data_IF_832881060568
#
_entry.id   IF_832881060568
#
_cell.length_a   1.000
_cell.length_b   1.000
_cell.length_c   1.000
_cell.angle_alpha   90.00
_cell.angle_beta   90.00
_cell.angle_gamma   90.00
#
_symmetry.space_group_name_H-M   'P 1'
#
loop_
_entity.id
_entity.type
_entity.pdbx_description
1 polymer ?
#
# COMPACT_ATOMS: atom_id res chain seq x y z
N UNK A 1 39.14 43.75 18.08
CA UNK A 1 37.77 44.29 17.94
C UNK A 1 36.20 43.80 18.51
N UNK A 2 35.75 44.03 19.53
CA UNK A 2 34.23 43.22 19.50
C UNK A 2 33.36 43.43 18.78
N UNK A 3 32.32 43.01 18.64
CA UNK A 3 31.51 42.82 19.61
C UNK A 3 30.59 41.32 19.33
N UNK A 4 30.63 40.10 20.31
CA UNK A 4 28.84 40.30 21.35
C UNK A 4 27.62 39.75 20.49
N UNK A 5 27.18 38.66 20.47
CA UNK A 5 25.78 38.46 20.56
C UNK A 5 25.71 37.42 22.38
N UNK A 6 24.96 37.64 23.44
CA UNK A 6 24.64 37.52 24.60
C UNK A 6 22.99 36.88 24.84
N UNK A 7 23.23 35.58 24.61
CA UNK A 7 21.92 35.33 24.98
C UNK A 7 21.88 34.71 26.33
N UNK A 8 21.35 35.34 27.61
CA UNK A 8 21.52 34.96 28.57
C UNK A 8 19.78 34.68 29.03
N UNK A 9 19.33 33.29 29.52
CA UNK A 9 18.40 33.15 30.12
C UNK A 9 18.67 32.00 31.61
N UNK A 10 18.05 33.24 32.97
CA UNK A 10 18.56 32.71 34.13
C UNK A 10 17.04 32.21 34.81
N UNK A 11 16.43 30.95 34.41
CA UNK A 11 15.54 30.84 35.71
C UNK A 11 16.05 29.70 37.17
N UNK A 12 15.47 30.24 38.14
CA UNK A 12 15.46 29.50 39.26
C UNK A 12 15.51 28.00 40.02
N UNK A 13 16.84 27.75 40.61
CA UNK A 13 16.33 26.26 40.96
C UNK A 13 15.28 26.33 42.07
N UNK A 14 14.46 25.09 42.15
CA UNK A 14 14.07 24.54 43.52
C UNK A 14 13.58 23.32 43.55
N UNK A 15 14.30 21.99 44.19
CA UNK A 15 13.39 20.84 44.21
C UNK A 15 14.33 19.52 43.89
N UNK A 16 16.08 19.25 44.66
CA UNK A 16 15.65 17.72 44.18
C UNK A 16 14.96 16.91 44.08
N UNK A 17 14.67 16.17 43.22
CA UNK A 17 13.94 14.66 43.42
C UNK A 17 14.55 13.66 42.09
N UNK A 18 15.89 13.53 42.66
CA UNK A 18 16.54 12.16 41.53
C UNK A 18 15.51 11.11 41.52
N UNK A 19 14.95 11.12 40.49
CA UNK A 19 14.15 10.01 39.65
C UNK A 19 15.13 9.35 38.95
N UNK A 20 15.91 8.63 38.97
CA UNK A 20 16.35 8.05 37.57
C UNK A 20 15.94 7.37 37.34
N UNK A 21 15.31 7.89 36.26
CA UNK A 21 14.71 6.88 35.00
C UNK A 21 15.82 6.49 34.39
N UNK A 22 15.82 5.29 35.00
CA UNK A 22 16.43 4.05 34.34
C UNK A 22 15.92 4.38 32.45
N UNK A 23 16.74 4.93 31.45
CA UNK A 23 16.25 5.07 30.08
C UNK A 23 16.09 3.32 30.09
N UNK A 24 14.84 2.96 30.23
CA UNK A 24 14.37 1.37 29.48
C UNK A 24 14.55 1.91 28.22
N UNK A 25 15.46 1.02 27.50
CA UNK A 25 15.65 1.02 26.28
C UNK A 25 14.15 0.37 25.52
N UNK A 26 13.18 1.94 25.29
CA UNK A 26 11.56 1.41 24.52
C UNK A 26 12.43 0.28 23.69
N UNK A 27 12.48 -0.90 23.75
CA UNK A 27 12.26 -1.96 22.49
C UNK A 27 11.40 -1.28 21.18
N UNK A 28 12.27 -0.65 20.46
CA UNK A 28 11.53 0.08 19.52
C UNK A 28 10.58 -0.75 19.18
N UNK A 29 8.81 -0.08 19.21
CA UNK A 29 8.31 -0.96 18.36
C UNK A 29 8.49 -0.52 17.15
N UNK A 30 8.86 -1.36 15.86
CA UNK A 30 9.31 -1.44 14.99
C UNK A 30 8.33 -0.32 13.84
N UNK A 31 9.05 0.96 13.13
CA UNK A 31 8.28 2.04 12.66
C UNK A 31 7.40 1.21 11.74
N UNK A 32 6.43 1.74 10.93
CA UNK A 32 5.78 1.52 9.65
C UNK A 32 6.81 2.50 8.84
N UNK A 33 6.66 1.69 7.67
CA UNK A 33 7.79 2.69 6.41
C UNK A 33 6.45 2.11 4.84
N UNK A 34 6.21 3.09 4.40
CA UNK A 34 5.29 2.93 3.51
C UNK A 34 6.23 2.64 2.35
N UNK A 35 6.49 1.58 1.53
CA UNK A 35 6.60 0.41 0.38
C UNK A 35 5.78 0.92 -0.86
N UNK A 36 4.51 1.20 -0.90
CA UNK A 36 3.75 1.66 -1.95
C UNK A 36 2.91 2.30 -2.06
N UNK A 37 2.34 3.05 -2.59
CA UNK A 37 0.66 3.77 -2.50
C UNK A 37 0.96 4.57 -3.85
N UNK A 38 -0.44 4.61 -3.98
CA UNK A 38 -1.22 5.40 -5.30
C UNK A 38 -2.13 7.13 -4.19
N UNK A 39 -2.57 7.34 -5.96
CA UNK A 39 -3.23 8.69 -5.40
C UNK A 39 -4.42 8.19 -5.56
N UNK A 40 -5.53 7.92 -4.13
CA UNK A 40 -7.11 7.44 -4.47
C UNK A 40 -7.98 8.63 -5.25
N UNK A 41 -8.24 8.27 -5.88
CA UNK A 41 -9.74 9.20 -6.60
C UNK A 41 -11.25 8.59 -6.72
N UNK A 42 -12.11 9.31 -6.93
CA UNK A 42 -13.18 8.69 -7.11
C UNK A 42 -13.22 8.60 -8.61
N UNK A 43 -13.72 7.04 -9.01
CA UNK A 43 -13.64 6.23 -9.86
C UNK A 43 -14.45 6.58 -10.99
N UNK A 44 -14.13 7.33 -12.50
CA UNK A 44 -15.25 7.30 -12.91
C UNK A 44 -16.28 6.62 -14.08
N UNK A 45 -17.63 6.70 -14.74
CA UNK A 45 -18.26 5.33 -15.21
C UNK A 45 -17.52 4.93 -16.06
N UNK A 46 -16.39 5.25 -16.63
CA UNK A 46 -15.90 4.54 -17.94
C UNK A 46 -14.81 3.63 -17.16
N UNK A 47 -14.02 3.75 -16.07
CA UNK A 47 -13.04 3.23 -15.27
C UNK A 47 -13.81 2.46 -14.14
N UNK A 48 -15.22 1.89 -14.08
CA UNK A 48 -15.63 1.24 -13.40
C UNK A 48 -14.93 -0.32 -13.69
N UNK A 49 -15.23 -1.09 -12.79
CA UNK A 49 -14.81 -2.36 -13.09
C UNK A 49 -15.60 -3.19 -14.17
N UNK A 50 -14.99 -3.36 -15.10
CA UNK A 50 -16.13 -4.26 -16.54
C UNK A 50 -16.93 -5.34 -15.64
N UNK A 51 -17.85 -6.08 -16.04
CA UNK A 51 -19.02 -7.12 -15.86
C UNK A 51 -17.45 -8.08 -15.57
N UNK A 52 -17.82 -9.08 -14.50
CA UNK A 52 -18.89 -8.96 -13.57
C UNK A 52 -18.84 -7.94 -12.15
N UNK A 53 -17.96 -6.90 -12.49
CA UNK A 53 -18.06 -5.82 -11.50
C UNK A 53 -17.29 -6.22 -10.09
N UNK A 54 -17.09 -5.56 -9.23
CA UNK A 54 -16.45 -5.82 -7.96
C UNK A 54 -17.80 -6.36 -6.78
N UNK A 55 -18.89 -5.76 -6.96
CA UNK A 55 -19.90 -6.38 -5.81
C UNK A 55 -20.17 -8.17 -6.06
N UNK A 56 -19.91 -8.96 -4.98
CA UNK A 56 -20.18 -10.09 -5.00
C UNK A 56 -18.86 -11.46 -5.61
N UNK A 57 -17.97 -10.05 -5.97
CA UNK A 57 -16.92 -10.93 -7.21
C UNK A 57 -15.91 -10.98 -6.59
N UNK A 58 -14.70 -11.26 -6.83
CA UNK A 58 -13.01 -10.82 -6.62
C UNK A 58 -11.96 -10.54 -7.31
N UNK A 59 -11.43 -9.67 -7.03
CA UNK A 59 -10.46 -8.83 -7.69
C UNK A 59 -8.76 -9.42 -7.05
N UNK A 60 -7.93 -9.54 -8.56
CA UNK A 60 -6.52 -9.29 -7.66
C UNK A 60 -5.63 -8.10 -8.73
N UNK A 61 -5.23 -7.76 -7.76
CA UNK A 61 -4.40 -6.70 -8.34
C UNK A 61 -3.11 -6.74 -7.81
N UNK A 62 -2.00 -6.57 -8.95
CA UNK A 62 -0.80 -6.52 -8.50
C UNK A 62 -0.05 -5.16 -8.88
N UNK A 63 1.11 -4.94 -7.54
CA UNK A 63 1.96 -3.82 -7.72
C UNK A 63 3.39 -4.52 -7.55
N UNK A 64 3.90 -3.44 -7.72
CA UNK A 64 5.81 -3.10 -7.36
C UNK A 64 5.54 -2.72 -6.25
N UNK A 65 6.33 -3.02 -5.12
CA UNK A 65 6.94 -2.53 -4.22
C UNK A 65 8.45 -1.94 -4.48
N UNK A 66 8.89 -1.00 -3.26
CA UNK A 66 10.00 -0.83 -3.66
C UNK A 66 10.99 -1.30 -2.60
N UNK A 67 10.96 -1.06 -1.01
CA UNK A 67 11.44 -2.02 -0.19
C UNK A 67 10.91 -3.10 0.32
N UNK A 68 11.49 -3.91 0.73
CA UNK A 68 10.99 -4.88 1.69
C UNK A 68 11.21 -5.22 3.09
N UNK A 69 10.28 -6.04 3.69
CA UNK A 69 9.97 -6.80 5.20
C UNK A 69 9.65 -7.32 5.48
N UNK A 70 9.44 -8.04 6.56
CA UNK A 70 9.12 -9.68 6.95
C UNK A 70 7.76 -9.21 7.38
N UNK A 71 7.42 -8.57 7.92
CA UNK A 71 5.58 -7.98 8.73
C UNK A 71 5.49 -6.42 7.71
N UNK A 72 3.89 -6.76 7.41
CA UNK A 72 3.21 -5.67 6.59
C UNK A 72 2.16 -5.37 6.83
N UNK A 73 1.76 -4.07 6.41
CA UNK A 73 0.03 -4.33 6.85
C UNK A 73 -0.61 -3.10 5.67
N UNK A 74 -2.04 -3.19 4.81
CA UNK A 74 -2.40 -2.64 4.19
C UNK A 74 -3.24 -1.51 4.57
N UNK A 75 -3.77 -0.73 3.57
CA UNK A 75 -4.49 0.34 3.97
C UNK A 75 -5.47 -0.02 2.50
N UNK A 76 -6.49 0.00 3.09
CA UNK A 76 -7.91 -0.09 1.72
C UNK A 76 -8.76 1.57 2.23
N UNK A 77 -9.10 2.18 1.37
CA UNK A 77 -9.48 3.52 1.20
C UNK A 77 -11.01 3.04 0.81
N UNK A 78 -12.02 3.91 1.37
CA UNK A 78 -13.58 4.04 0.53
C UNK A 78 -14.00 5.94 1.04
N UNK A 79 -12.36 6.37 0.48
CA UNK A 79 -12.58 8.52 0.66
C UNK A 79 -13.55 8.64 0.00
N UNK A 80 -13.92 8.27 -1.34
CA UNK A 80 -14.62 9.10 -2.50
C UNK A 80 -16.16 8.11 -2.61
N UNK A 81 -16.20 7.37 -1.50
CA UNK A 81 -17.51 6.51 -2.10
C UNK A 81 -18.37 7.12 -1.12
N UNK A 82 -19.94 7.35 -1.83
CA UNK A 82 -21.17 7.66 -1.14
C UNK A 82 -21.51 6.28 0.07
N UNK A 83 -21.37 5.33 0.03
CA UNK A 83 -22.06 4.45 0.79
C UNK A 83 -20.70 3.45 1.35
N UNK A 84 -21.14 2.34 1.98
CA UNK A 84 -20.10 1.71 3.13
C UNK A 84 -19.52 0.13 1.79
N UNK A 85 -18.44 0.53 1.73
CA UNK A 85 -17.98 -0.76 1.28
C UNK A 85 -17.75 -1.99 2.24
N UNK A 86 -18.31 -3.42 1.45
CA UNK A 86 -18.11 -4.27 2.48
C UNK A 86 -16.94 -5.48 1.53
N UNK A 87 -16.20 -6.10 2.42
CA UNK A 87 -15.36 -7.15 1.75
C UNK A 87 -15.82 -8.66 2.96
N UNK A 88 -15.63 -9.50 2.09
CA UNK A 88 -15.60 -10.72 2.70
C UNK A 88 -14.39 -11.47 3.01
N UNK A 89 -13.06 -11.16 2.33
CA UNK A 89 -12.06 -11.55 2.72
C UNK A 89 -10.84 -11.09 1.86
N UNK A 90 -9.65 -11.06 2.24
CA UNK A 90 -8.79 -10.26 1.75
C UNK A 90 -7.63 -11.39 1.95
N UNK A 91 -6.82 -11.50 0.85
CA UNK A 91 -5.39 -12.30 1.12
C UNK A 91 -4.36 -11.24 0.20
N UNK A 92 -3.21 -11.94 0.56
CA UNK A 92 -1.94 -11.64 -0.53
C UNK A 92 -0.92 -12.46 -0.60
N UNK A 93 -0.04 -12.51 -1.91
CA UNK A 93 0.57 -13.62 -2.38
C UNK A 93 1.52 -12.74 -3.44
N UNK A 94 2.71 -13.80 -3.53
CA UNK A 94 3.88 -13.64 -4.44
C UNK A 94 3.40 -14.03 -5.83
N UNK A 95 3.01 -13.29 -6.93
CA UNK A 95 2.15 -13.29 -7.98
C UNK A 95 3.52 -14.65 -8.76
N UNK A 96 3.19 -15.40 -9.42
CA UNK A 96 3.77 -16.05 -10.51
C UNK A 96 3.93 -16.51 -12.21
N UNK A 97 3.01 -15.93 -12.39
CA UNK A 97 2.52 -15.75 -13.55
C UNK A 97 1.12 -14.96 -14.06
N UNK A 98 0.80 -13.75 -14.52
CA UNK A 98 -0.07 -13.08 -15.42
C UNK A 98 -1.17 -12.98 -13.86
N UNK A 99 -2.26 -13.55 -13.95
CA UNK A 99 -3.30 -13.74 -12.58
C UNK A 99 -2.71 -14.39 -11.56
N UNK A 100 -1.66 -15.72 -11.74
CA UNK A 100 -1.78 -16.88 -11.08
C UNK A 100 -0.74 -16.58 -9.87
N UNK A 101 -0.51 -16.83 -8.95
CA UNK A 101 -0.09 -16.85 -7.58
C UNK A 101 1.24 -18.41 -6.64
N UNK A 102 2.08 -17.99 -6.36
CA UNK A 102 2.32 -19.19 -5.54
C UNK A 102 1.61 -19.31 -4.79
N UNK A 103 1.52 -20.48 -4.35
CA UNK A 103 0.22 -20.82 -3.50
C UNK A 103 0.65 -21.14 -1.74
N UNK A 104 2.28 -21.27 -1.98
CA UNK A 104 2.86 -21.45 -0.53
C UNK A 104 3.30 -19.99 -0.02
N UNK A 105 2.62 -19.17 -0.62
CA UNK A 105 2.83 -17.59 -0.23
C UNK A 105 1.84 -17.18 -0.02
N UNK A 106 0.64 -17.58 -0.13
CA UNK A 106 -0.98 -16.75 0.44
C UNK A 106 -0.49 -16.81 1.79
N UNK A 107 -1.50 -15.63 1.79
CA UNK A 107 -1.47 -15.13 3.17
C UNK A 107 -2.71 -14.53 3.45
N UNK A 108 -3.98 -14.59 4.55
CA UNK A 108 -4.96 -13.90 4.51
C UNK A 108 -4.91 -12.82 5.56
N UNK A 109 -5.69 -11.99 5.70
CA UNK A 109 -5.60 -10.54 5.91
C UNK A 109 -6.62 -10.61 6.79
N UNK A 110 -6.45 -9.97 8.45
CA UNK A 110 -7.30 -9.81 8.96
C UNK A 110 -7.48 -8.32 9.17
N UNK A 111 -8.64 -7.65 10.26
CA UNK A 111 -9.20 -6.54 10.04
C UNK A 111 -9.62 -6.71 11.65
N UNK A 112 -9.02 -6.49 12.85
CA UNK A 112 -9.52 -6.07 14.30
C UNK A 112 -9.47 -7.56 14.22
N UNK A 113 -9.02 -7.86 14.29
CA UNK A 113 -8.99 -9.99 13.89
C UNK A 113 -10.22 -10.37 13.51
N UNK A 114 -10.51 -10.06 12.39
CA UNK A 114 -11.64 -10.93 11.48
C UNK A 114 -11.37 -10.44 9.87
N UNK A 115 -11.69 -11.61 9.23
CA UNK A 115 -11.82 -11.40 7.82
C UNK A 115 -12.21 -10.84 7.12
N UNK A 116 -13.81 -10.49 7.42
CA UNK A 116 -14.64 -9.79 6.86
C UNK A 116 -14.63 -8.34 7.21
N UNK A 117 -15.18 -7.35 7.23
CA UNK A 117 -15.12 -5.74 7.56
C UNK A 117 -15.74 -4.83 6.46
N UNK A 118 -16.24 -3.69 7.13
CA UNK A 118 -16.59 -2.68 6.34
C UNK A 118 -16.19 -1.17 6.31
N UNK A 119 -15.87 -0.47 5.22
CA UNK A 119 -15.16 0.95 5.40
C UNK A 119 -16.44 1.76 5.20
N UNK A 120 -16.51 2.20 5.93
CA UNK A 120 -17.51 3.63 6.09
C UNK A 120 -17.18 4.31 5.04
N UNK A 121 -18.45 5.19 4.67
CA UNK A 121 -18.20 6.48 2.91
C UNK A 121 -16.79 7.20 4.01
N UNK A 122 -15.92 7.88 3.10
CA UNK A 122 -15.32 9.12 3.43
C UNK A 122 -13.97 8.30 4.42
N UNK A 123 -13.59 6.86 4.64
CA UNK A 123 -13.27 6.18 5.58
C UNK A 123 -12.10 5.46 4.98
N UNK A 124 -10.95 5.11 5.73
CA UNK A 124 -10.15 3.95 5.61
C UNK A 124 -9.84 3.29 6.77
N UNK A 125 -9.13 2.20 5.94
CA UNK A 125 -9.14 1.41 7.23
C UNK A 125 -7.89 0.25 6.90
N UNK A 126 -6.67 0.30 8.39
CA UNK A 126 -5.36 -1.01 7.97
C UNK A 126 -5.81 -2.37 8.74
N UNK A 127 -5.49 -3.20 7.47
CA UNK A 127 -5.22 -4.58 7.87
C UNK A 127 -4.24 -4.56 9.49
N UNK A 128 -4.17 -5.80 10.06
CA UNK A 128 -3.56 -6.03 11.42
C UNK A 128 -2.20 -6.24 10.49
N UNK A 129 -0.94 -6.32 11.23
CA UNK A 129 0.26 -6.65 10.89
C UNK A 129 0.14 -8.03 10.38
N UNK A 130 0.75 -8.68 9.20
CA UNK A 130 0.62 -10.06 9.12
C UNK A 130 2.58 -10.20 8.51
N UNK A 131 2.86 -11.78 8.66
CA UNK A 131 4.53 -12.15 8.80
C UNK A 131 4.20 -12.06 7.32
N UNK A 132 5.03 -11.86 6.80
CA UNK A 132 5.21 -11.99 4.97
C UNK A 132 6.62 -11.83 4.75
N UNK A 133 6.86 -12.60 3.84
CA UNK A 133 8.56 -12.18 3.61
C UNK A 133 8.51 -11.47 2.38
N UNK A 134 8.45 -10.32 2.52
CA UNK A 134 8.24 -9.11 1.09
C UNK A 134 9.95 -9.01 0.75
N UNK A 135 10.09 -9.49 -0.72
CA UNK A 135 11.68 -9.03 -0.88
C UNK A 135 11.40 -7.36 -1.67
N UNK A 136 12.55 -6.49 -1.47
CA UNK A 136 12.88 -5.40 -1.95
C UNK A 136 12.30 -5.64 -3.77
N UNK A 137 11.77 -4.62 -4.55
CA UNK A 137 11.53 -4.66 -5.87
C UNK A 137 10.84 -5.42 -6.23
N UNK A 138 9.97 -6.42 -5.24
CA UNK A 138 9.50 -7.63 -5.84
C UNK A 138 7.91 -7.01 -6.34
N UNK A 139 6.81 -7.69 -6.91
CA UNK A 139 5.31 -7.66 -7.16
C UNK A 139 4.97 -8.63 -6.20
N UNK A 140 4.03 -7.82 -5.69
CA UNK A 140 3.12 -8.41 -4.81
C UNK A 140 1.28 -8.79 -5.12
N UNK A 141 1.24 -9.91 -5.21
CA UNK A 141 -0.33 -9.85 -5.37
C UNK A 141 -1.58 -9.57 -4.51
N UNK A 142 -2.35 -8.78 -4.13
CA UNK A 142 -3.79 -8.64 -3.21
C UNK A 142 -4.80 -9.01 -4.16
N UNK A 143 -5.91 -10.00 -3.28
CA UNK A 143 -6.76 -10.81 -3.69
C UNK A 143 -7.85 -10.38 -2.55
N UNK A 144 -8.82 -9.75 -3.22
CA UNK A 144 -9.84 -9.23 -2.39
C UNK A 144 -11.21 -9.50 -3.06
N UNK A 145 -12.31 -10.55 -2.12
CA UNK A 145 -13.24 -10.49 -2.67
C UNK A 145 -14.78 -9.84 -1.77
N UNK A 146 -15.01 -8.98 -2.67
CA UNK A 146 -16.48 -7.71 -1.90
C UNK A 146 -17.21 -9.13 -1.67
N UNK A 147 -18.12 -8.55 -0.80
CA UNK A 147 -19.58 -8.55 0.06
C UNK A 147 -20.32 -7.70 -1.46
N UNK A 148 -20.23 -6.39 -0.96
CA UNK A 148 -20.85 -5.44 -1.92
C UNK A 148 -20.04 -4.34 -1.97
N UNK A 149 -19.99 -3.74 -3.21
CA UNK A 149 -19.36 -2.49 -3.86
C UNK A 149 -20.37 -1.41 -4.44
N UNK A 150 -20.54 0.08 -3.89
CA UNK A 150 -21.21 1.14 -4.66
C UNK A 150 -21.39 1.11 -5.98
N UNK A 151 -22.09 2.07 -6.50
CA UNK A 151 -21.89 3.15 -7.82
C UNK A 151 -20.56 3.57 -7.14
N UNK A 152 -20.35 4.88 -6.20
CA UNK A 152 -19.27 5.65 -6.16
C UNK A 152 -17.95 4.82 -5.91
N UNK A 153 -16.98 4.27 -6.62
CA UNK A 153 -15.84 3.56 -6.32
C UNK A 153 -14.66 4.40 -5.98
N UNK A 154 -14.03 4.51 -5.02
CA UNK A 154 -12.12 4.64 -4.03
C UNK A 154 -11.53 3.90 -5.61
N UNK A 155 -10.79 4.54 -6.17
CA UNK A 155 -9.65 3.52 -6.81
C UNK A 155 -8.61 4.86 -7.29
N UNK A 156 -7.65 3.82 -8.58
CA UNK A 156 -7.00 4.72 -9.38
C UNK A 156 -6.87 4.59 -11.29
N UNK A 157 -7.54 4.84 -11.99
CA UNK A 157 -7.66 4.54 -12.85
C UNK A 157 -6.59 4.22 -14.07
N UNK A 158 -5.66 5.46 -13.46
CA UNK A 158 -4.37 5.59 -14.15
C UNK A 158 -2.78 4.84 -13.53
N UNK A 159 -3.55 3.15 -13.45
CA UNK A 159 -2.64 2.62 -12.60
C UNK A 159 -1.57 1.81 -13.17
N UNK A 160 -2.11 1.83 -14.55
CA UNK A 160 -1.18 0.92 -16.15
C UNK A 160 -0.61 -0.54 -15.40
N UNK A 161 -1.33 -1.11 -14.93
CA UNK A 161 -0.87 -2.75 -14.30
C UNK A 161 -2.26 -3.03 -14.17
N UNK A 162 -2.75 -4.28 -15.11
CA UNK A 162 -3.46 -5.13 -14.90
C UNK A 162 -3.86 -5.88 -13.89
N UNK A 163 -5.69 -5.55 -13.57
CA UNK A 163 -6.35 -6.14 -12.49
C UNK A 163 -6.92 -7.54 -13.06
N UNK A 164 -7.01 -8.43 -12.50
CA UNK A 164 -8.29 -9.61 -12.54
C UNK A 164 -9.31 -9.82 -11.81
N UNK A 165 -10.54 -9.83 -12.62
CA UNK A 165 -11.55 -9.87 -12.10
C UNK A 165 -12.24 -11.52 -12.03
N UNK A 166 -12.82 -11.91 -10.78
CA UNK A 166 -13.04 -13.44 -10.94
C UNK A 166 -14.23 -13.71 -10.52
N UNK A 167 -15.64 -14.18 -10.93
CA UNK A 167 -16.85 -14.68 -10.34
C UNK A 167 -16.90 -15.28 -8.93
N UNK A 168 -17.57 -14.69 -7.77
CA UNK A 168 -17.34 -15.33 -6.72
C UNK A 168 -16.38 -14.94 -5.89
N UNK A 169 -16.29 -15.75 -4.60
CA UNK A 169 -15.26 -15.73 -3.73
C UNK A 169 -14.00 -16.71 -4.09
N UNK A 170 -13.28 -15.88 -4.07
CA UNK A 170 -11.58 -16.77 -4.95
C UNK A 170 -10.39 -16.37 -4.35
N UNK A 171 -10.49 -16.08 -2.68
CA UNK A 171 -8.89 -15.30 -2.25
C UNK A 171 -8.28 -16.12 -1.72
N UNK A 172 -8.29 -17.67 -2.02
CA UNK A 172 -7.46 -18.74 -1.74
C UNK A 172 -6.79 -19.30 -2.72
N UNK A 173 -7.46 -18.94 -4.05
CA UNK A 173 -7.17 -19.13 -5.75
C UNK A 173 -6.15 -19.44 -6.03
N UNK A 174 -5.12 -20.43 -6.48
CA UNK A 174 -3.43 -20.48 -6.84
C UNK A 174 -4.12 -19.53 -8.50
N UNK A 175 -5.15 -20.36 -9.20
CA UNK A 175 -5.13 -19.70 -10.57
C UNK A 175 -6.32 -19.84 -10.59
N UNK A 176 -6.81 -18.02 -11.45
CA UNK A 176 -7.96 -17.49 -11.81
C UNK A 176 -8.07 -18.46 -13.50
N UNK A 177 -9.47 -18.46 -13.34
CA UNK A 177 -9.97 -19.38 -14.49
C UNK A 177 -10.94 -18.06 -15.45
N UNK A 178 -10.20 -17.89 -16.49
CA UNK A 178 -10.68 -16.92 -17.45
C UNK A 178 -10.89 -15.65 -16.56
N UNK A 179 -10.24 -14.98 -15.83
CA UNK A 179 -10.66 -13.58 -15.26
C UNK A 179 -10.79 -12.65 -16.61
N UNK A 180 -12.09 -11.68 -15.82
CA UNK A 180 -11.80 -10.58 -16.72
C UNK A 180 -10.57 -9.44 -16.67
N UNK A 181 -9.68 -8.45 -17.29
CA UNK A 181 -8.95 -7.82 -17.19
C UNK A 181 -9.76 -6.06 -17.21
N UNK A 182 -8.53 -5.53 -16.40
CA UNK A 182 -9.22 -3.97 -16.12
C UNK A 182 -7.55 -3.55 -15.77
N UNK A 183 -7.11 -2.57 -16.32
CA UNK A 183 -5.82 -1.47 -16.00
C UNK A 183 -6.08 -0.49 -14.61
N UNK A 184 -6.72 -0.82 -13.71
CA UNK A 184 -7.22 0.05 -12.56
C UNK A 184 -7.12 -0.74 -11.41
N UNK A 185 -6.68 -0.04 -10.61
CA UNK A 185 -6.70 0.01 -8.93
C UNK A 185 -8.06 0.29 -8.69
N UNK A 186 -8.89 -0.87 -7.47
CA UNK A 186 -9.97 -0.19 -6.69
C UNK A 186 -9.58 -0.73 -5.17
N UNK A 187 -9.81 0.23 -4.42
CA UNK A 187 -9.78 0.09 -2.73
C UNK A 187 -8.23 0.19 -2.02
N UNK A 188 -7.30 -0.27 -2.92
CA UNK A 188 -6.09 -0.27 -2.03
C UNK A 188 -5.09 1.09 -2.36
N UNK A 189 -5.10 1.53 -1.07
CA UNK A 189 -4.19 3.04 -1.11
C UNK A 189 -3.12 2.64 -0.77
N UNK A 190 -2.55 1.91 0.31
CA UNK A 190 -1.05 1.69 0.59
C UNK A 190 -0.81 0.94 0.93
N UNK A 191 0.76 0.10 1.18
CA UNK A 191 1.55 -1.11 1.85
C UNK A 191 2.44 -0.75 2.45
N UNK A 192 2.15 -0.83 3.60
CA UNK A 192 3.60 -0.85 5.03
C UNK A 192 4.29 -1.96 5.18
N UNK A 193 5.49 -1.86 4.99
CA UNK A 193 6.35 -2.21 5.80
C UNK A 193 6.81 -1.96 7.06
N UNK A 194 7.19 -3.03 8.44
CA UNK A 194 7.63 -3.05 9.15
C UNK A 194 9.37 -2.41 9.55
N UNK A 195 9.42 -1.79 9.96
CA UNK A 195 11.49 -1.58 10.04
C UNK A 195 11.91 -1.15 11.33
N UNK A 196 12.77 -2.23 11.68
CA UNK A 196 13.57 -1.80 13.36
C UNK A 196 14.56 -0.94 13.23
N UNK A 197 15.14 -0.30 12.06
CA UNK A 197 16.14 1.05 12.03
C UNK A 197 15.24 1.65 11.09
N UNK A 198 16.03 2.95 11.64
CA UNK A 198 15.50 4.75 11.44
C UNK A 198 15.20 4.83 9.54
N UNK A 199 14.02 4.41 9.13
CA UNK A 199 14.17 4.81 7.96
C UNK A 199 12.74 5.69 7.05
N UNK A 200 13.13 6.21 6.05
CA UNK A 200 12.39 7.42 5.40
C UNK A 200 11.92 6.99 4.25
N UNK A 201 10.45 7.37 3.78
CA UNK A 201 9.51 7.54 2.72
C UNK A 201 10.00 8.77 1.67
N UNK A 202 9.72 8.94 0.72
CA UNK A 202 10.22 9.87 -0.18
C UNK A 202 8.68 9.98 -1.10
N UNK A 203 7.74 10.97 -0.89
CA UNK A 203 6.74 11.54 -1.13
C UNK A 203 6.73 11.99 -3.05
N UNK A 204 6.13 11.65 -3.63
CA UNK A 204 6.45 12.20 -5.08
C UNK A 204 5.29 12.82 -5.50
N UNK A 205 4.96 13.97 -5.84
CA UNK A 205 3.89 14.74 -6.04
C UNK A 205 3.83 15.49 -7.46
N UNK A 206 3.07 15.08 -8.16
CA UNK A 206 2.74 15.64 -9.39
C UNK A 206 1.61 15.33 -10.45
N UNK A 207 2.12 15.49 -11.75
CA UNK A 207 0.96 15.44 -12.86
C UNK A 207 0.42 14.31 -13.65
N UNK A 208 -0.07 13.94 -14.66
CA UNK A 208 -0.03 12.74 -15.07
C UNK A 208 1.18 12.11 -15.86
N UNK A 209 2.11 13.06 -16.08
CA UNK A 209 3.36 12.28 -16.33
C UNK A 209 4.17 11.30 -14.86
N UNK A 210 3.69 11.95 -13.50
CA UNK A 210 4.41 11.50 -12.39
C UNK A 210 3.38 10.02 -12.22
N UNK A 211 1.91 10.21 -12.35
CA UNK A 211 1.32 8.98 -12.78
C UNK A 211 1.78 7.92 -13.76
N UNK A 212 2.39 8.25 -15.05
CA UNK A 212 2.96 7.48 -15.68
C UNK A 212 2.82 7.55 -17.15
N UNK A 213 2.24 9.02 -17.77
CA UNK A 213 1.73 8.89 -18.65
C UNK A 213 2.79 8.85 -19.78
N UNK A 214 2.93 8.14 -20.87
CA UNK A 214 4.15 7.20 -21.41
C UNK A 214 4.75 6.29 -21.21
N UNK A 215 3.90 5.70 -19.90
CA UNK A 215 5.18 4.31 -19.69
C UNK A 215 4.40 3.16 -20.50
N UNK A 216 4.48 1.67 -20.58
CA UNK A 216 3.67 0.74 -20.72
C UNK A 216 3.33 -0.13 -19.83
N UNK A 217 2.04 -0.38 -19.80
CA UNK A 217 1.10 -1.16 -19.10
C UNK A 217 1.74 -2.83 -18.68
N UNK A 218 1.55 -2.73 -17.40
CA UNK A 218 2.69 -3.87 -16.51
C UNK A 218 3.65 -4.00 -16.98
N UNK A 219 4.78 -2.50 -17.29
CA UNK A 219 6.14 -2.77 -17.29
C UNK A 219 6.76 -2.10 -15.97
N UNK A 220 6.15 -1.86 -15.34
CA UNK A 220 6.57 -1.01 -14.25
C UNK A 220 8.02 -0.13 -13.99
N UNK A 221 7.85 0.79 -15.66
CA UNK A 221 8.73 1.68 -15.86
C UNK A 221 8.05 3.06 -16.19
N UNK A 222 7.17 3.28 -15.27
CA UNK A 222 7.15 4.82 -14.90
C UNK A 222 8.38 5.16 -13.96
N UNK A 223 8.49 6.54 -14.16
CA UNK A 223 9.68 7.06 -13.86
C UNK A 223 10.14 7.08 -12.55
N UNK A 224 8.98 7.14 -11.45
CA UNK A 224 9.08 6.62 -10.04
C UNK A 224 9.25 5.27 -9.81
N UNK A 225 8.81 4.62 -10.41
CA UNK A 225 9.07 2.94 -10.60
C UNK A 225 11.04 2.69 -10.79
N UNK A 226 11.09 3.56 -11.70
CA UNK A 226 12.56 3.64 -12.11
C UNK A 226 13.74 4.45 -10.97
N UNK A 227 12.73 5.10 -10.25
CA UNK A 227 13.92 6.14 -9.34
C UNK A 227 13.71 5.12 -8.21
N UNK A 228 12.70 4.49 -7.81
CA UNK A 228 12.55 3.13 -6.72
C UNK A 228 13.52 2.01 -7.08
N UNK A 229 13.62 1.87 -8.17
CA UNK A 229 14.64 0.53 -8.22
C UNK A 229 16.44 0.61 -7.95
N UNK A 230 16.75 1.67 -8.07
CA UNK A 230 17.92 2.24 -8.04
C UNK A 230 18.53 2.50 -9.01
N UNK A 231 18.15 2.08 -10.17
CA UNK A 231 18.42 2.51 -11.75
C UNK A 231 19.51 4.03 -12.01
N UNK A 232 19.17 4.60 -11.32
CA UNK A 232 20.17 5.95 -11.75
C UNK A 232 21.54 5.69 -11.14
N UNK A 233 21.87 4.44 -10.30
CA UNK A 233 22.79 4.83 -10.30
C UNK A 233 24.11 4.10 -11.29
N UNK A 234 23.16 4.19 -12.26
CA UNK A 234 23.80 3.48 -13.64
C UNK A 234 23.90 4.56 -14.72
N UNK A 235 23.32 5.09 -14.47
CA UNK A 235 23.26 6.68 -15.50
C UNK A 235 24.12 7.87 -15.12
N UNK A 236 24.42 8.18 -13.88
CA UNK A 236 25.60 8.93 -13.02
C UNK A 236 26.65 8.33 -12.53
N UNK A 237 27.16 7.23 -13.54
CA UNK A 237 28.90 7.07 -13.00
C UNK A 237 29.55 8.24 -12.40
N UNK A 238 29.42 8.56 -10.90
CA UNK A 238 30.52 9.56 -10.10
C UNK A 238 30.14 10.39 -9.24
N UNK A 239 28.65 10.14 -8.78
CA UNK A 239 28.69 11.09 -7.14
C UNK A 239 28.71 10.20 -5.74
#
# INVERSE_FOLDING_TARGET
MRFKSLYIFIIWDFGSCSSSQSLEKQSSKGQWLTTWATAPQLVEPKNLAPEPGLSGNTLRQIVRVSVGGKKLRLRFSNKYSMDSLAVKAVSIAVPSDSSNVDATSIRSLTFEKKNNFKIAPGSDIYSDEVNFNLKPNSLLAITISYAKVTQSVTGHPASRTTSFIVKGEQTSAVVFKNPVKTDHWYSLFNIDVKTDEPSYAVAIMGNSITDGRGSGTNRQNRWPDIFLSGYWQILLPGI
#
